data_IF_660699397726
#
_entry.id   IF_660699397726
#
_cell.length_a   1.000
_cell.length_b   1.000
_cell.length_c   1.000
_cell.angle_alpha   90.00
_cell.angle_beta   90.00
_cell.angle_gamma   90.00
#
_symmetry.space_group_name_H-M   'P 1'
#
loop_
_entity.id
_entity.type
_entity.pdbx_description
1 polymer ?
#
# COMPACT_ATOMS: atom_id res chain seq x y z
N UNK A 1 38.07 13.89 -31.53
CA UNK A 1 37.17 12.65 -31.53
C UNK A 1 36.06 13.16 -31.15
N UNK A 2 34.96 13.70 -32.24
CA UNK A 2 33.66 13.56 -31.43
C UNK A 2 32.92 12.49 -31.41
N UNK A 3 32.61 11.75 -30.17
CA UNK A 3 31.43 11.11 -29.96
C UNK A 3 29.84 11.75 -30.69
N UNK A 4 29.89 10.91 -31.79
CA UNK A 4 28.58 11.00 -32.14
C UNK A 4 27.68 10.88 -31.22
N UNK A 5 26.88 11.71 -30.70
CA UNK A 5 25.30 11.61 -29.97
C UNK A 5 24.49 11.11 -30.90
N UNK A 6 24.26 10.02 -31.36
CA UNK A 6 22.92 9.70 -32.22
C UNK A 6 21.97 9.48 -31.41
N UNK A 7 20.83 10.43 -31.55
CA UNK A 7 19.72 10.80 -30.71
C UNK A 7 18.87 8.90 -30.91
N UNK A 8 19.29 8.39 -31.92
CA UNK A 8 18.54 6.96 -32.24
C UNK A 8 18.91 6.09 -31.10
N UNK A 9 20.49 6.16 -30.91
CA UNK A 9 21.00 4.92 -29.90
C UNK A 9 20.25 5.45 -28.53
N UNK A 10 19.99 6.67 -28.01
CA UNK A 10 19.32 6.82 -26.55
C UNK A 10 17.77 6.23 -26.46
N UNK A 11 17.09 6.11 -27.55
CA UNK A 11 15.82 5.64 -27.21
C UNK A 11 15.98 4.51 -27.08
N UNK A 12 16.72 3.39 -26.90
CA UNK A 12 16.66 2.17 -27.25
C UNK A 12 17.59 1.98 -25.56
N UNK A 13 17.96 2.97 -25.06
CA UNK A 13 18.39 2.71 -23.86
C UNK A 13 18.00 2.85 -22.50
N UNK A 14 16.78 3.56 -22.75
CA UNK A 14 15.53 3.66 -21.57
C UNK A 14 14.03 3.30 -21.85
N UNK A 15 13.84 2.51 -21.62
CA UNK A 15 11.97 2.26 -22.52
C UNK A 15 11.21 2.53 -21.77
N UNK A 16 11.84 3.50 -20.13
CA UNK A 16 10.44 4.70 -19.70
C UNK A 16 11.13 6.39 -19.53
N UNK A 17 10.96 6.60 -20.30
CA UNK A 17 11.88 8.21 -20.20
C UNK A 17 10.54 8.96 -19.78
N UNK A 18 11.55 9.78 -18.39
CA UNK A 18 10.72 10.99 -17.95
C UNK A 18 10.62 11.93 -18.79
N UNK A 19 9.59 12.73 -18.50
CA UNK A 19 9.58 14.08 -19.03
C UNK A 19 8.52 14.86 -18.12
N UNK A 20 8.87 15.36 -17.48
CA UNK A 20 8.29 16.22 -16.37
C UNK A 20 7.49 17.54 -16.49
N UNK A 21 6.46 18.10 -17.00
CA UNK A 21 5.96 19.15 -17.03
C UNK A 21 6.97 20.10 -16.00
N UNK A 22 6.43 21.73 -15.79
CA UNK A 22 7.43 22.52 -15.67
C UNK A 22 6.40 22.86 -13.94
N UNK A 23 5.22 22.54 -13.72
CA UNK A 23 4.12 21.88 -12.92
C UNK A 23 4.43 21.02 -12.28
N UNK A 24 4.86 19.96 -12.95
CA UNK A 24 5.18 18.78 -11.60
C UNK A 24 6.90 18.93 -11.50
N UNK A 25 7.48 19.56 -12.07
CA UNK A 25 9.10 19.82 -11.40
C UNK A 25 8.76 20.97 -10.33
N UNK A 26 7.71 21.81 -10.49
CA UNK A 26 7.80 22.91 -9.29
C UNK A 26 7.50 22.30 -8.00
N UNK A 27 6.48 21.18 -8.41
CA UNK A 27 5.63 20.74 -7.31
C UNK A 27 6.94 19.47 -6.70
N UNK A 28 7.26 18.80 -7.31
CA UNK A 28 8.45 17.70 -7.12
C UNK A 28 9.66 18.10 -5.98
N UNK A 29 9.72 20.19 -6.72
CA UNK A 29 11.08 20.86 -5.75
C UNK A 29 10.38 21.20 -4.36
N UNK A 30 9.39 21.14 -4.40
CA UNK A 30 8.74 21.97 -2.92
C UNK A 30 8.17 20.81 -2.40
N UNK A 31 7.76 19.46 -2.67
CA UNK A 31 7.70 18.16 -2.11
C UNK A 31 9.20 17.81 -1.00
N UNK A 32 10.11 17.84 -1.94
CA UNK A 32 11.56 17.55 -1.49
C UNK A 32 11.87 18.56 -0.35
N UNK A 33 11.85 19.79 -0.85
CA UNK A 33 12.59 21.11 -0.14
C UNK A 33 11.23 21.17 1.48
N UNK A 34 10.69 21.13 1.24
CA UNK A 34 9.62 20.64 2.59
C UNK A 34 10.32 20.39 3.56
N UNK A 35 10.79 18.85 3.32
CA UNK A 35 10.93 17.72 4.07
C UNK A 35 9.93 17.09 4.90
N UNK A 36 8.82 17.30 4.68
CA UNK A 36 7.87 16.62 5.89
C UNK A 36 6.79 15.98 4.97
N UNK A 37 7.05 14.98 4.02
CA UNK A 37 6.40 13.84 3.57
C UNK A 37 7.44 12.67 3.90
N UNK A 38 6.30 11.03 3.72
CA UNK A 38 6.91 9.80 4.29
C UNK A 38 7.99 9.65 2.93
N UNK A 39 9.08 9.36 3.94
CA UNK A 39 10.94 8.97 3.39
C UNK A 39 10.51 8.47 1.58
N UNK A 40 9.58 7.52 1.87
CA UNK A 40 9.26 6.79 0.13
C UNK A 40 8.82 7.96 -0.37
N UNK A 41 8.06 8.77 -0.49
CA UNK A 41 7.36 9.77 -1.74
C UNK A 41 8.67 10.64 -1.28
N UNK A 42 9.36 11.15 -0.54
CA UNK A 42 10.84 11.62 -1.30
C UNK A 42 11.61 11.41 -1.87
N UNK A 43 11.84 9.68 -1.88
CA UNK A 43 13.05 9.29 -2.86
C UNK A 43 12.50 9.18 -3.84
N UNK A 44 10.81 8.33 -4.44
CA UNK A 44 10.33 8.71 -5.24
C UNK A 44 10.52 9.91 -6.58
N UNK A 45 9.92 11.09 -5.46
CA UNK A 45 10.61 12.46 -6.06
C UNK A 45 11.64 12.77 -6.63
N UNK A 46 12.79 12.44 -5.23
CA UNK A 46 14.40 12.95 -6.01
C UNK A 46 14.82 12.14 -7.26
N UNK A 47 14.15 10.84 -7.26
CA UNK A 47 14.24 9.87 -8.39
C UNK A 47 13.64 10.22 -9.71
N UNK A 48 12.29 11.08 -10.08
CA UNK A 48 11.71 11.64 -11.02
C UNK A 48 12.72 12.98 -11.36
N UNK A 49 13.33 13.79 -10.34
CA UNK A 49 13.81 14.80 -10.33
C UNK A 49 14.79 15.11 -10.97
N UNK A 50 15.90 13.49 -10.75
CA UNK A 50 16.86 13.00 -11.68
C UNK A 50 17.20 12.43 -12.89
N UNK A 51 15.73 11.86 -13.15
CA UNK A 51 15.13 11.13 -14.41
C UNK A 51 14.69 11.68 -15.36
N UNK A 52 14.48 13.08 -15.07
CA UNK A 52 13.92 14.11 -15.81
C UNK A 52 14.97 14.22 -17.23
N UNK A 53 14.16 13.80 -18.49
CA UNK A 53 15.28 14.24 -19.74
C UNK A 53 14.16 15.50 -20.38
N UNK A 54 13.39 16.11 -19.35
CA UNK A 54 13.01 17.46 -20.09
C UNK A 54 13.98 18.61 -20.36
N UNK A 55 13.43 19.65 -21.01
CA UNK A 55 14.03 20.53 -20.93
C UNK A 55 13.69 21.45 -19.39
N UNK A 56 15.95 21.43 -19.13
CA UNK A 56 15.87 21.64 -17.82
C UNK A 56 16.16 20.56 -16.71
N UNK A 57 15.66 19.76 -17.52
CA UNK A 57 15.68 18.33 -16.64
C UNK A 57 17.33 17.88 -16.71
N UNK A 58 17.92 16.97 -15.34
CA UNK A 58 19.45 16.69 -15.32
C UNK A 58 19.71 15.32 -16.38
N UNK A 59 18.64 14.32 -16.57
CA UNK A 59 18.56 13.25 -17.47
C UNK A 59 19.77 12.15 -16.70
N UNK A 60 19.29 11.84 -15.25
CA UNK A 60 20.74 11.25 -14.82
C UNK A 60 20.21 9.52 -15.15
N UNK A 61 20.90 8.78 -15.60
CA UNK A 61 21.40 7.28 -15.98
C UNK A 61 20.30 6.82 -14.86
N UNK A 62 19.94 5.48 -14.29
CA UNK A 62 19.28 4.67 -13.53
C UNK A 62 20.59 4.46 -12.35
N UNK A 63 21.67 3.99 -13.19
CA UNK A 63 22.94 3.54 -12.36
C UNK A 63 23.54 5.00 -11.67
N UNK A 64 23.68 6.21 -12.09
CA UNK A 64 23.45 7.39 -11.13
C UNK A 64 22.95 7.76 -10.23
N UNK A 65 21.57 7.61 -10.27
CA UNK A 65 20.47 8.05 -9.59
C UNK A 65 20.35 7.11 -8.38
N UNK A 66 20.89 5.59 -8.88
CA UNK A 66 20.85 4.35 -7.79
C UNK A 66 22.15 5.46 -6.81
N UNK A 67 23.16 5.37 -7.05
CA UNK A 67 24.42 5.28 -6.52
C UNK A 67 24.20 6.80 -5.46
N UNK A 68 23.48 8.44 -5.81
CA UNK A 68 23.48 9.19 -5.52
C UNK A 68 22.08 9.28 -4.30
N UNK A 69 21.10 8.25 -4.65
CA UNK A 69 20.06 8.01 -3.47
C UNK A 69 20.14 7.17 -2.91
N UNK A 70 20.82 6.16 -2.75
CA UNK A 70 21.38 4.88 -1.62
C UNK A 70 20.65 3.94 -2.28
N UNK A 71 19.99 3.90 -3.43
CA UNK A 71 19.03 2.62 -3.99
C UNK A 71 18.97 1.37 -4.77
N UNK A 72 18.56 1.02 -4.55
CA UNK A 72 18.70 -0.46 -5.74
C UNK A 72 18.46 -0.26 -7.11
N UNK A 73 19.00 -0.06 -8.07
CA UNK A 73 19.04 0.22 -9.49
C UNK A 73 17.28 -0.06 -9.74
N UNK A 74 16.91 -1.09 -9.77
CA UNK A 74 15.40 -1.52 -9.54
C UNK A 74 14.32 -0.91 -9.57
N UNK A 75 14.74 -0.62 -7.98
CA UNK A 75 14.16 0.67 -7.50
C UNK A 75 13.64 2.12 -8.18
N UNK A 76 15.05 2.42 -8.74
CA UNK A 76 14.58 3.39 -10.12
C UNK A 76 14.14 2.79 -11.44
N UNK A 77 14.17 2.08 -11.53
CA UNK A 77 13.10 1.28 -12.87
C UNK A 77 12.18 1.23 -12.66
N UNK A 78 11.55 0.87 -11.55
CA UNK A 78 10.34 0.51 -11.11
C UNK A 78 9.91 1.96 -11.12
N UNK A 79 10.51 2.79 -10.44
CA UNK A 79 9.40 4.41 -9.89
C UNK A 79 9.36 4.78 -11.63
N UNK A 80 10.45 4.64 -12.41
CA UNK A 80 10.35 4.89 -13.46
C UNK A 80 8.84 4.18 -14.59
N UNK A 81 8.95 3.32 -14.59
CA UNK A 81 7.40 2.66 -14.84
C UNK A 81 6.44 2.67 -14.62
N UNK A 82 6.61 3.04 -13.27
CA UNK A 82 5.39 3.54 -12.49
C UNK A 82 4.84 5.02 -12.94
N UNK A 83 5.64 5.75 -12.91
CA UNK A 83 5.29 7.12 -13.52
C UNK A 83 4.90 7.51 -15.11
N UNK A 84 5.38 6.33 -16.39
CA UNK A 84 5.13 6.23 -17.74
C UNK A 84 4.08 5.64 -17.75
N UNK A 85 3.65 4.66 -16.80
CA UNK A 85 2.08 3.88 -16.79
C UNK A 85 1.12 4.65 -16.28
N UNK A 86 1.39 5.12 -14.83
CA UNK A 86 -0.23 5.65 -13.94
C UNK A 86 0.04 6.66 -13.76
N UNK A 87 1.12 8.06 -13.95
CA UNK A 87 1.43 9.34 -13.90
C UNK A 87 1.65 9.41 -12.05
N UNK A 88 2.05 10.97 -12.27
CA UNK A 88 2.53 11.65 -11.01
C UNK A 88 2.48 11.11 -9.92
N UNK A 89 0.87 11.23 -9.80
CA UNK A 89 0.27 11.06 -8.09
C UNK A 89 0.16 9.18 -7.60
N UNK A 90 0.12 8.47 -8.71
CA UNK A 90 0.18 7.09 -8.37
C UNK A 90 1.47 6.91 -8.14
N UNK A 91 2.60 7.13 -8.73
CA UNK A 91 3.99 7.42 -8.40
C UNK A 91 4.45 7.84 -6.71
N UNK A 92 3.73 8.88 -6.44
CA UNK A 92 3.72 9.34 -5.19
C UNK A 92 3.23 8.68 -4.54
N UNK A 93 1.78 8.74 -3.94
CA UNK A 93 1.43 7.69 -3.72
C UNK A 93 1.43 5.95 -3.23
N UNK A 94 0.92 5.59 -2.22
CA UNK A 94 0.67 4.26 -1.87
C UNK A 94 -0.14 3.85 -2.24
N UNK A 95 -0.43 2.84 -3.12
CA UNK A 95 -1.17 2.01 -3.86
C UNK A 95 -1.63 1.99 -2.57
N UNK A 96 -3.30 1.94 -1.88
CA UNK A 96 -3.96 1.43 -1.00
C UNK A 96 -3.95 0.21 -1.42
N UNK A 97 -3.79 -1.16 -0.46
CA UNK A 97 -4.20 -2.54 -0.91
C UNK A 97 -6.12 -2.93 -1.19
N UNK A 98 -6.32 -3.18 -2.14
CA UNK A 98 -7.70 -3.32 -2.78
C UNK A 98 -8.29 -4.51 -1.86
N UNK A 99 -7.63 -5.21 -1.44
CA UNK A 99 -7.92 -6.02 -0.49
C UNK A 99 -8.85 -5.32 0.50
N UNK A 100 -10.38 -5.59 0.10
CA UNK A 100 -11.32 -5.74 1.14
C UNK A 100 -11.20 -7.10 1.67
N UNK A 101 -10.40 -7.45 2.74
CA UNK A 101 -10.89 -8.50 3.27
C UNK A 101 -12.18 -8.52 4.07
N UNK A 102 -13.10 -9.38 2.90
CA UNK A 102 -14.18 -9.76 3.64
C UNK A 102 -14.61 -10.14 4.79
N UNK A 103 -15.58 -9.34 5.65
CA UNK A 103 -15.16 -9.67 6.84
C UNK A 103 -16.14 -11.24 7.50
N UNK A 104 -14.84 -12.01 8.44
CA UNK A 104 -15.33 -13.11 8.53
C UNK A 104 -16.94 -13.55 8.93
N UNK A 105 -17.42 -12.63 10.07
CA UNK A 105 -18.75 -11.97 10.17
C UNK A 105 -19.32 -11.41 9.30
N UNK A 106 -20.29 -11.60 9.09
CA UNK A 106 -21.21 -10.36 8.67
C UNK A 106 -22.23 -9.79 9.44
N UNK A 107 -22.91 -9.21 9.33
CA UNK A 107 -23.58 -8.17 10.75
C UNK A 107 -25.08 -8.71 11.12
N UNK A 108 -25.40 -9.90 10.64
CA UNK A 108 -26.48 -11.27 10.86
C UNK A 108 -25.54 -11.97 12.04
N UNK A 109 -24.48 -12.79 11.39
CA UNK A 109 -23.22 -13.31 12.33
C UNK A 109 -23.38 -13.08 13.68
N UNK A 110 -22.26 -11.33 13.54
CA UNK A 110 -21.93 -10.95 14.39
C UNK A 110 -22.92 -10.67 15.83
N UNK A 111 -24.54 -10.06 15.58
CA UNK A 111 -25.56 -10.23 16.32
C UNK A 111 -25.95 -11.58 16.62
N UNK A 112 -25.45 -12.71 16.33
CA UNK A 112 -25.90 -13.88 16.71
C UNK A 112 -24.55 -14.36 17.79
N UNK A 113 -23.03 -13.73 17.23
CA UNK A 113 -22.58 -14.01 18.91
C UNK A 113 -22.61 -13.28 19.85
N UNK A 114 -22.97 -12.09 19.68
CA UNK A 114 -23.33 -11.02 20.57
C UNK A 114 -24.70 -12.03 21.71
N UNK A 115 -25.59 -12.30 20.74
CA UNK A 115 -26.90 -12.78 21.52
C UNK A 115 -26.24 -14.28 22.27
N UNK A 116 -25.07 -15.06 21.85
CA UNK A 116 -24.68 -15.81 22.74
C UNK A 116 -23.64 -15.45 23.57
N UNK A 117 -23.52 -14.73 23.53
CA UNK A 117 -22.68 -14.17 24.97
C UNK A 117 -23.16 -13.69 26.02
N UNK A 118 -24.59 -12.96 25.56
CA UNK A 118 -25.48 -12.88 26.48
C UNK A 118 -26.40 -13.80 27.52
N UNK A 119 -26.66 -14.44 26.46
CA UNK A 119 -26.79 -16.00 26.75
C UNK A 119 -26.48 -16.77 28.26
N UNK A 120 -26.79 -17.72 28.77
CA UNK A 120 -26.10 -18.64 29.87
C UNK A 120 -25.37 -19.69 29.06
N UNK A 121 -24.49 -20.13 29.24
CA UNK A 121 -23.33 -21.13 28.44
C UNK A 121 -24.35 -22.71 28.38
N UNK A 122 -23.89 -23.88 27.56
CA UNK A 122 -24.76 -24.50 27.70
C UNK A 122 -24.80 -26.05 28.59
N UNK A 123 -24.73 -26.53 28.94
CA UNK A 123 -25.08 -27.26 30.12
C UNK A 123 -23.16 -28.34 30.70
N UNK A 124 -23.07 -27.91 31.99
CA UNK A 124 -21.64 -28.26 32.05
C UNK A 124 -20.72 -27.10 32.16
N UNK A 125 -20.93 -26.25 31.67
CA UNK A 125 -20.29 -24.92 31.52
C UNK A 125 -20.38 -23.62 32.07
N UNK A 126 -19.49 -23.55 32.88
CA UNK A 126 -19.66 -22.13 34.10
C UNK A 126 -19.80 -20.64 33.58
N UNK A 127 -19.06 -20.79 32.22
CA UNK A 127 -19.08 -19.41 31.55
C UNK A 127 -18.75 -19.85 30.28
N UNK A 128 -18.91 -18.83 29.03
CA UNK A 128 -18.87 -18.71 27.75
C UNK A 128 -17.36 -18.42 27.86
N UNK A 129 -16.70 -19.56 27.27
CA UNK A 129 -15.05 -19.40 26.54
C UNK A 129 -14.91 -19.25 24.98
N UNK A 130 -13.89 -18.35 24.46
CA UNK A 130 -13.96 -17.92 23.45
C UNK A 130 -13.83 -19.55 22.10
N UNK A 131 -12.90 -20.45 22.96
CA UNK A 131 -13.43 -21.79 22.09
C UNK A 131 -14.45 -22.16 21.80
N UNK A 132 -15.56 -21.94 23.31
CA UNK A 132 -17.05 -22.69 23.40
C UNK A 132 -17.66 -21.51 22.23
N UNK A 133 -17.34 -20.20 22.21
CA UNK A 133 -18.28 -19.39 21.27
C UNK A 133 -17.83 -20.03 19.89
N UNK A 134 -16.99 -20.23 19.58
CA UNK A 134 -16.63 -20.62 18.20
C UNK A 134 -17.00 -21.78 17.69
N UNK A 135 -17.25 -22.83 18.76
CA UNK A 135 -17.97 -24.13 18.32
C UNK A 135 -19.30 -24.02 18.25
N UNK A 136 -19.57 -23.32 18.90
CA UNK A 136 -21.24 -22.99 19.01
C UNK A 136 -21.89 -22.37 17.85
N UNK A 137 -21.34 -21.31 17.26
CA UNK A 137 -21.54 -20.65 16.27
C UNK A 137 -21.44 -22.05 14.61
N UNK A 138 -20.29 -22.92 15.00
CA UNK A 138 -20.58 -23.89 13.63
C UNK A 138 -21.28 -24.67 14.36
N UNK A 139 -22.01 -25.39 15.41
CA UNK A 139 -22.66 -26.24 15.60
C UNK A 139 -24.06 -25.35 15.78
N UNK A 140 -24.44 -24.54 15.48
CA UNK A 140 -26.01 -23.74 15.03
C UNK A 140 -25.91 -23.17 13.66
N UNK A 141 -25.12 -23.52 13.06
CA UNK A 141 -24.89 -23.41 11.39
C UNK A 141 -24.76 -22.05 10.63
N UNK A 142 -24.42 -20.94 11.93
CA UNK A 142 -24.09 -19.55 12.34
C UNK A 142 -22.96 -19.34 10.81
N UNK A 143 -21.88 -20.45 10.80
CA UNK A 143 -20.76 -20.02 10.23
C UNK A 143 -19.85 -21.47 9.61
N UNK A 144 -19.61 -21.73 8.79
CA UNK A 144 -19.24 -23.33 8.52
C UNK A 144 -17.75 -23.60 9.15
N UNK A 145 -17.00 -22.72 9.26
CA UNK A 145 -15.89 -22.29 9.98
C UNK A 145 -15.58 -20.70 10.62
N UNK A 146 -15.19 -21.15 12.12
CA UNK A 146 -14.69 -20.06 12.43
C UNK A 146 -13.48 -20.07 13.28
N UNK A 147 -12.54 -19.44 13.94
CA UNK A 147 -10.97 -19.67 14.97
C UNK A 147 -11.11 -18.67 16.21
N UNK A 148 -10.91 -19.16 17.42
CA UNK A 148 -11.66 -18.47 18.73
C UNK A 148 -10.84 -16.88 18.70
N UNK A 149 -9.79 -16.81 17.78
CA UNK A 149 -9.03 -15.37 17.21
C UNK A 149 -9.82 -14.78 16.89
N UNK A 150 -10.47 -14.72 15.43
CA UNK A 150 -11.59 -13.76 15.11
C UNK A 150 -13.07 -13.81 15.83
N UNK A 151 -13.52 -14.59 16.56
CA UNK A 151 -14.47 -14.28 17.61
C UNK A 151 -13.82 -13.10 18.81
N UNK A 152 -12.69 -13.33 19.29
CA UNK A 152 -12.11 -12.63 20.20
C UNK A 152 -12.57 -11.11 19.48
N UNK A 153 -12.20 -10.76 17.91
CA UNK A 153 -11.48 -9.74 17.28
C UNK A 153 -12.51 -8.90 16.80
N UNK A 154 -13.84 -9.78 16.79
CA UNK A 154 -15.14 -9.34 16.33
C UNK A 154 -15.90 -8.89 17.69
N UNK A 155 -16.06 -9.69 18.98
CA UNK A 155 -16.06 -9.23 20.09
C UNK A 155 -15.55 -7.63 21.12
N UNK A 156 -14.08 -7.72 20.67
CA UNK A 156 -13.54 -6.97 21.16
C UNK A 156 -14.08 -5.27 19.96
N UNK A 157 -13.98 -5.48 18.98
CA UNK A 157 -14.53 -4.39 17.89
C UNK A 157 -15.60 -3.82 18.43
N UNK A 158 -17.32 -4.81 18.87
CA UNK A 158 -18.10 -4.30 19.16
C UNK A 158 -18.08 -3.89 20.65
N UNK A 159 -17.33 -4.08 21.20
CA UNK A 159 -17.45 -3.34 23.24
C UNK A 159 -17.04 -2.10 22.31
N UNK A 160 -15.67 -2.20 21.87
CA UNK A 160 -15.08 -0.83 21.51
C UNK A 160 -15.96 0.20 20.84
N UNK A 161 -17.31 0.00 20.04
CA UNK A 161 -17.78 0.66 19.09
C UNK A 161 -18.55 1.41 19.96
N UNK A 162 -18.89 1.08 21.11
CA UNK A 162 -20.22 1.20 21.91
C UNK A 162 -19.97 2.11 23.33
N UNK A 163 -18.71 2.53 23.49
CA UNK A 163 -18.03 3.87 23.99
C UNK A 163 -18.16 5.02 23.52
#
# INVERSE_FOLDING_TARGET
>A
MATTDDPGDMLMAYPYRILLTEEQRAHLRTLVGSGVAPARMLTRARILLKADHGEGGPGWSDAAIAGALDVHPATVLRVRRQFVNDGLTATLERKRPDRVYARRLDGSQEAHLVALVCSAPPDGQRRWTLRLLAAELVQLEVVDAISYETVRQTLKKTISSRG
#
